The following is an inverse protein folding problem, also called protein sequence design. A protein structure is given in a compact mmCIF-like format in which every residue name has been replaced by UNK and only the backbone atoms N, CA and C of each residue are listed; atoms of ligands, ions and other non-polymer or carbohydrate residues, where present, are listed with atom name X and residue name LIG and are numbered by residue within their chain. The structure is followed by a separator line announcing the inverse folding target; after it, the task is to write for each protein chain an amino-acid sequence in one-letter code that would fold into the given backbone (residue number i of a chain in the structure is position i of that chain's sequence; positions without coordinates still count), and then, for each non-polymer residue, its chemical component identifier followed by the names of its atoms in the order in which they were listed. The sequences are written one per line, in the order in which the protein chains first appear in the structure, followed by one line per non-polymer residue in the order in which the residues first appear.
data_IF_656617809379
#
_entry.id   IF_656617809379
#
_cell.length_a   1.000
_cell.length_b   1.000
_cell.length_c   1.000
_cell.angle_alpha   90.00
_cell.angle_beta   90.00
_cell.angle_gamma   90.00
#
_symmetry.space_group_name_H-M   'P 1'
#
loop_
_entity.id
_entity.type
_entity.pdbx_description
1 polymer ?
#
# COMPACT_ATOMS: atom_id res chain seq x y z
N UNK A 1 -41.46 39.66 21.99
CA UNK A 1 -40.69 39.05 22.12
C UNK A 1 -40.73 37.14 21.22
N UNK A 2 -42.48 37.04 21.11
CA UNK A 2 -41.99 35.48 20.50
C UNK A 2 -41.54 35.73 18.52
N UNK A 3 -41.99 37.47 18.46
CA UNK A 3 -41.34 37.59 16.72
C UNK A 3 -39.88 37.81 16.46
N UNK A 4 -39.26 38.08 17.64
CA UNK A 4 -37.48 38.23 17.41
C UNK A 4 -37.04 36.81 17.99
N UNK A 5 -37.70 35.40 17.79
CA UNK A 5 -37.43 34.29 18.50
C UNK A 5 -37.13 33.86 17.29
N UNK A 6 -37.83 33.74 15.90
CA UNK A 6 -38.13 33.23 14.92
C UNK A 6 -36.84 33.43 14.43
N UNK A 7 -36.78 34.62 13.85
CA UNK A 7 -35.07 35.30 13.08
C UNK A 7 -33.82 34.65 13.94
N UNK A 8 -33.97 34.99 15.23
CA UNK A 8 -32.69 34.23 16.36
C UNK A 8 -32.13 33.32 15.59
N UNK A 9 -33.30 31.86 15.71
CA UNK A 9 -33.10 30.78 15.54
C UNK A 9 -32.57 30.20 14.17
N UNK A 10 -33.21 31.49 13.16
CA UNK A 10 -32.42 31.15 11.73
C UNK A 10 -31.29 31.16 11.80
N UNK A 11 -31.12 32.73 12.62
CA UNK A 11 -29.40 32.95 12.33
C UNK A 11 -28.59 32.03 12.79
N UNK A 12 -29.12 31.58 14.26
CA UNK A 12 -28.49 30.33 14.81
C UNK A 12 -28.01 29.08 14.22
N UNK A 13 -28.73 28.34 13.58
CA UNK A 13 -29.05 27.56 12.45
C UNK A 13 -28.30 28.09 11.50
N UNK A 14 -28.23 29.18 10.70
CA UNK A 14 -26.89 29.16 9.88
C UNK A 14 -25.31 29.05 10.11
N UNK A 15 -25.34 30.04 11.22
CA UNK A 15 -23.80 29.98 11.82
C UNK A 15 -23.39 28.40 12.37
N UNK A 16 -24.22 27.31 13.08
CA UNK A 16 -24.04 25.97 13.25
C UNK A 16 -23.15 25.30 11.86
N UNK A 17 -24.05 25.81 10.63
CA UNK A 17 -24.03 25.55 9.23
C UNK A 17 -22.39 25.28 8.88
N UNK A 18 -21.71 27.14 9.02
CA UNK A 18 -20.26 26.76 8.55
C UNK A 18 -19.37 26.45 9.01
N UNK A 19 -19.46 25.47 10.45
CA UNK A 19 -18.67 25.24 10.81
C UNK A 19 -17.52 23.42 10.85
N UNK A 20 -18.70 23.23 9.95
CA UNK A 20 -18.28 21.80 9.87
C UNK A 20 -17.43 21.79 7.77
N UNK A 21 -18.14 23.00 7.28
CA UNK A 21 -17.74 22.80 5.84
C UNK A 21 -16.41 23.38 5.91
N UNK A 22 -15.88 23.88 6.61
CA UNK A 22 -13.98 24.23 6.49
C UNK A 22 -13.13 23.06 6.80
N UNK A 23 -14.14 22.09 7.96
CA UNK A 23 -12.89 21.32 8.20
C UNK A 23 -13.87 20.52 7.65
N UNK A 24 -14.27 19.56 6.53
CA UNK A 24 -14.15 18.84 5.62
C UNK A 24 -13.12 18.83 4.60
N UNK A 25 -13.09 20.55 3.78
CA UNK A 25 -12.47 20.86 3.03
C UNK A 25 -10.95 20.59 3.74
N UNK A 26 -10.68 21.19 4.83
CA UNK A 26 -8.95 20.77 5.02
C UNK A 26 -8.64 19.71 5.17
N UNK A 27 -9.72 18.33 5.73
CA UNK A 27 -9.59 17.15 6.05
C UNK A 27 -9.13 16.40 4.29
N UNK A 28 -10.20 16.73 3.12
CA UNK A 28 -10.52 16.26 2.03
C UNK A 28 -9.30 16.40 1.42
N UNK A 29 -8.48 18.17 2.06
CA UNK A 29 -6.89 18.33 0.80
C UNK A 29 -5.82 17.48 2.11
N UNK A 30 -6.06 17.12 2.84
CA UNK A 30 -5.10 16.61 3.66
C UNK A 30 -4.91 15.12 3.61
N UNK A 31 -6.20 14.12 3.16
CA UNK A 31 -6.30 12.99 2.24
C UNK A 31 -5.48 13.04 0.78
N UNK A 32 -5.72 14.02 0.22
CA UNK A 32 -5.33 14.59 -1.40
C UNK A 32 -3.95 14.38 -1.20
N UNK A 33 -3.00 15.52 -0.08
CA UNK A 33 -1.81 15.30 0.36
C UNK A 33 -0.95 14.25 0.27
N UNK A 34 -1.81 13.50 1.47
CA UNK A 34 -1.23 12.61 2.05
C UNK A 34 -0.97 10.95 0.77
N UNK A 35 -2.19 11.31 0.03
CA UNK A 35 -2.13 10.01 -1.77
C UNK A 35 -0.92 10.90 -2.81
N UNK A 36 -0.85 12.26 -2.75
CA UNK A 36 0.38 12.53 -3.59
C UNK A 36 1.74 12.42 -2.90
N UNK A 37 1.57 11.61 -1.89
CA UNK A 37 3.09 11.55 -1.15
C UNK A 37 3.28 9.91 -1.58
N UNK A 38 2.40 9.34 -1.53
CA UNK A 38 2.07 7.73 -1.83
C UNK A 38 2.22 7.48 -3.49
N UNK A 39 1.83 8.13 -4.63
CA UNK A 39 2.24 8.14 -5.78
C UNK A 39 3.55 8.78 -5.96
N UNK A 40 3.92 9.68 -5.55
CA UNK A 40 5.53 10.16 -5.53
C UNK A 40 6.33 8.80 -5.04
N UNK A 41 6.29 7.72 -3.87
CA UNK A 41 6.92 6.90 -3.71
C UNK A 41 6.94 5.91 -4.32
N UNK A 42 5.55 5.50 -5.00
CA UNK A 42 5.77 4.56 -6.10
C UNK A 42 6.24 4.97 -7.55
N UNK A 43 5.97 6.40 -7.76
CA UNK A 43 6.68 6.42 -8.92
C UNK A 43 8.30 6.37 -8.72
N UNK A 44 8.68 6.77 -7.72
CA UNK A 44 10.56 6.57 -7.15
C UNK A 44 10.85 5.48 -7.55
N UNK A 45 10.08 4.01 -6.78
CA UNK A 45 10.08 2.72 -7.21
C UNK A 45 9.95 2.62 -8.62
N UNK A 46 8.97 2.73 -9.27
CA UNK A 46 8.97 2.35 -10.97
C UNK A 46 10.26 3.00 -11.73
N UNK A 47 10.68 3.55 -10.93
CA UNK A 47 12.03 4.50 -11.93
C UNK A 47 13.41 3.65 -11.17
N UNK A 48 13.20 2.97 -10.42
CA UNK A 48 14.30 2.33 -10.18
C UNK A 48 14.73 1.11 -11.09
N UNK A 49 13.28 0.12 -11.42
CA UNK A 49 13.27 -1.04 -12.11
C UNK A 49 13.95 -1.03 -13.39
N UNK A 50 14.22 -0.10 -14.23
CA UNK A 50 14.89 -0.08 -15.56
C UNK A 50 16.35 -0.67 -15.26
N UNK A 51 17.14 0.36 -14.23
CA UNK A 51 18.12 0.35 -14.08
C UNK A 51 18.56 -1.03 -13.28
N UNK A 52 17.77 -1.56 -12.32
CA UNK A 52 17.93 -3.04 -11.59
C UNK A 52 17.37 -3.68 -12.70
N UNK A 53 16.63 -3.85 -13.80
CA UNK A 53 16.52 -5.28 -14.43
C UNK A 53 17.88 -4.80 -15.77
N UNK A 54 18.76 -3.87 -16.35
CA UNK A 54 19.60 -3.83 -16.57
C UNK A 54 20.37 -4.47 -15.87
N UNK A 55 21.17 -3.83 -14.87
CA UNK A 55 22.47 -4.74 -13.90
C UNK A 55 21.88 -6.05 -13.79
N UNK A 56 21.09 -6.71 -13.67
CA UNK A 56 20.58 -7.96 -13.49
C UNK A 56 21.09 -8.83 -14.79
N UNK A 57 20.29 -8.39 -15.92
CA UNK A 57 20.19 -8.95 -17.15
C UNK A 57 21.85 -8.77 -17.76
N UNK A 58 23.06 -8.03 -16.93
CA UNK A 58 23.94 -7.87 -17.35
C UNK A 58 24.85 -9.08 -16.44
N UNK A 59 24.33 -9.66 -15.26
CA UNK A 59 25.24 -10.98 -14.73
C UNK A 59 24.43 -12.26 -15.17
N UNK A 60 23.07 -12.00 -14.97
CA UNK A 60 21.90 -13.42 -15.07
C UNK A 60 20.98 -12.79 -16.60
N UNK A 61 21.46 -13.48 -17.46
CA UNK A 61 20.56 -12.83 -18.89
C UNK A 61 19.53 -14.11 -19.13
N UNK A 62 20.58 -15.15 -18.67
CA UNK A 62 18.98 -16.76 -18.96
C UNK A 62 17.90 -16.97 -18.18
N UNK A 63 17.64 -15.67 -17.03
CA UNK A 63 16.62 -15.57 -16.01
C UNK A 63 15.91 -14.42 -16.55
N UNK A 64 15.20 -15.04 -18.35
CA UNK A 64 14.47 -14.18 -18.74
C UNK A 64 13.16 -13.96 -18.28
N UNK A 65 12.51 -15.15 -17.78
CA UNK A 65 11.07 -15.14 -16.96
C UNK A 65 10.82 -13.86 -16.17
N UNK A 66 11.56 -14.07 -15.05
CA UNK A 66 12.24 -13.25 -14.10
C UNK A 66 12.13 -11.62 -14.72
N UNK A 67 13.24 -10.93 -15.85
CA UNK A 67 12.92 -10.10 -16.26
C UNK A 67 11.84 -9.23 -16.79
N UNK A 68 11.13 -10.34 -17.71
CA UNK A 68 10.10 -10.12 -18.30
C UNK A 68 8.51 -9.91 -17.48
N UNK A 69 8.61 -10.63 -16.17
CA UNK A 69 7.40 -10.03 -15.13
C UNK A 69 7.84 -9.32 -14.28
N UNK A 70 9.08 -8.70 -13.99
CA UNK A 70 8.98 -7.38 -14.06
C UNK A 70 8.88 -6.37 -14.66
N UNK A 71 8.87 -6.52 -16.06
CA UNK A 71 8.70 -5.59 -17.30
C UNK A 71 7.36 -5.50 -16.96
N UNK A 72 6.98 -6.73 -16.99
CA UNK A 72 5.42 -6.65 -17.34
C UNK A 72 4.76 -5.60 -16.52
N UNK A 73 4.92 -6.32 -15.00
CA UNK A 73 4.19 -5.41 -13.80
C UNK A 73 5.11 -4.06 -13.71
N UNK A 74 5.72 -3.60 -14.29
CA UNK A 74 6.48 -2.33 -14.43
C UNK A 74 5.12 -1.14 -15.12
N UNK A 75 5.42 -2.50 -16.59
CA UNK A 75 4.06 -1.84 -17.68
C UNK A 75 2.57 -1.90 -17.15
N UNK A 76 2.24 -2.99 -15.92
CA UNK A 76 0.91 -2.71 -15.60
C UNK A 76 0.23 -1.41 -15.00
N UNK A 77 1.35 -0.77 -13.76
CA UNK A 77 1.57 0.03 -13.26
C UNK A 77 1.51 1.00 -14.07
N UNK A 78 2.06 1.39 -14.71
CA UNK A 78 2.13 2.63 -16.00
C UNK A 78 0.73 2.84 -16.53
N UNK A 79 0.22 1.71 -17.05
CA UNK A 79 -1.12 1.63 -17.46
C UNK A 79 -2.23 2.32 -16.81
N UNK A 80 -2.32 2.49 -15.63
CA UNK A 80 -3.25 2.79 -14.32
C UNK A 80 -2.79 4.49 -13.73
N UNK A 81 -3.81 5.43 -14.82
CA UNK A 81 -3.07 6.90 -14.55
C UNK A 81 -3.64 6.98 -12.72
N UNK A 82 -2.36 7.29 -12.71
CA UNK A 82 -2.67 7.34 -11.19
C UNK A 82 -2.31 8.92 -10.52
N UNK A 83 -3.77 9.18 -10.95
CA UNK A 83 -4.32 10.97 -10.60
C UNK A 83 -4.57 10.50 -9.24
N UNK A 84 -4.78 11.64 -8.72
CA UNK A 84 -5.49 12.36 -7.42
C UNK A 84 -6.66 11.94 -7.42
N UNK A 85 -7.61 11.45 -8.55
CA UNK A 85 -9.10 11.37 -8.70
C UNK A 85 -9.70 9.80 -8.20
N UNK A 86 -7.89 9.30 -8.46
CA UNK A 86 -8.42 7.98 -8.70
C UNK A 86 -8.48 7.49 -7.11
N UNK A 87 -8.63 8.09 -6.23
CA UNK A 87 -9.25 8.17 -4.36
C UNK A 87 -11.04 8.06 -4.36
N UNK A 88 -11.83 8.38 -5.49
CA UNK A 88 -12.65 8.73 -5.54
C UNK A 88 -13.52 7.42 -6.26
N UNK A 89 -12.72 6.73 -6.98
CA UNK A 89 -13.32 5.18 -7.13
C UNK A 89 -12.80 4.26 -6.57
N UNK A 90 -13.57 3.50 -5.82
CA UNK A 90 -13.07 2.08 -4.95
C UNK A 90 -12.27 1.22 -6.44
N UNK A 91 -13.02 0.94 -6.92
CA UNK A 91 -12.79 -0.41 -8.27
C UNK A 91 -11.64 0.24 -8.80
N UNK A 92 -10.88 1.40 -9.55
CA UNK A 92 -9.43 1.99 -9.88
C UNK A 92 -8.56 1.93 -8.77
N UNK A 93 -8.79 2.22 -7.62
CA UNK A 93 -8.22 1.94 -6.19
C UNK A 93 -7.42 0.97 -6.19
N UNK A 94 -8.70 -0.42 -5.78
CA UNK A 94 -7.97 -1.35 -5.65
C UNK A 94 -7.24 -1.97 -7.34
N UNK A 95 -7.46 -1.91 -8.47
CA UNK A 95 -7.23 -2.04 -9.32
C UNK A 95 -5.79 -1.80 -9.10
N UNK A 96 -5.28 -0.42 -8.64
CA UNK A 96 -4.33 0.30 -8.56
C UNK A 96 -3.34 -0.43 -7.31
N UNK A 97 -4.03 -1.45 -6.21
CA UNK A 97 -3.39 -1.50 -5.50
C UNK A 97 -2.70 -3.39 -5.72
N UNK A 98 -3.60 -4.01 -6.66
CA UNK A 98 -3.51 -5.03 -7.18
C UNK A 98 -1.90 -4.78 -8.03
N UNK A 99 -2.22 -3.69 -8.51
CA UNK A 99 -1.04 -3.58 -10.05
C UNK A 99 0.40 -3.25 -8.83
N UNK A 100 0.42 -2.83 -7.75
CA UNK A 100 1.53 -2.30 -6.98
C UNK A 100 2.22 -3.45 -6.57
N UNK A 101 0.94 -4.62 -5.79
CA UNK A 101 1.14 -5.73 -5.55
C UNK A 101 2.17 -6.95 -6.05
N UNK A 102 1.60 -7.33 -7.48
CA UNK A 102 2.01 -7.72 -8.69
C UNK A 102 3.92 -7.11 -8.61
N UNK A 103 3.39 -5.77 -8.59
CA UNK A 103 5.40 -5.31 -8.98
C UNK A 103 6.11 -5.91 -7.87
N UNK A 104 5.43 -5.36 -6.46
CA UNK A 104 6.28 -6.00 -5.42
C UNK A 104 6.85 -7.32 -5.43
N UNK A 105 6.04 -8.40 -5.24
CA UNK A 105 6.14 -10.30 -5.86
C UNK A 105 7.11 -9.85 -7.38
N UNK A 106 7.26 -9.89 -8.39
CA UNK A 106 7.99 -9.45 -9.27
C UNK A 106 9.80 -8.95 -8.88
N UNK A 107 9.69 -7.77 -7.64
CA UNK A 107 10.71 -7.59 -7.43
C UNK A 107 11.35 -8.32 -6.63
N UNK A 108 10.68 -9.13 -5.84
CA UNK A 108 10.98 -9.92 -4.58
C UNK A 108 11.75 -11.21 -5.52
N UNK A 109 11.57 -11.03 -6.38
CA UNK A 109 11.52 -12.69 -7.26
C UNK A 109 12.84 -12.23 -7.84
N UNK A 110 13.20 -11.26 -8.12
CA UNK A 110 14.31 -10.94 -8.54
C UNK A 110 15.59 -10.70 -7.89
N UNK A 111 15.42 -10.45 -6.75
CA UNK A 111 16.43 -10.17 -6.07
C UNK A 111 16.19 -11.67 -4.51
N UNK A 112 15.74 -12.70 -5.44
CA UNK A 112 16.01 -14.12 -4.83
C UNK A 112 16.56 -14.32 -5.96
N UNK A 113 16.73 -14.03 -7.16
CA UNK A 113 17.47 -14.59 -8.24
C UNK A 113 18.71 -14.10 -8.28
N UNK A 114 18.94 -13.28 -7.85
CA UNK A 114 20.52 -12.34 -7.19
C UNK A 114 21.12 -13.51 -6.77
N UNK A 115 20.48 -13.77 -5.46
CA UNK A 115 21.39 -14.68 -4.93
C UNK A 115 21.86 -15.58 -5.13
N UNK A 116 21.21 -16.05 -6.62
CA UNK A 116 21.55 -17.55 -7.30
C UNK A 116 23.08 -16.88 -7.38
N UNK A 117 23.70 -15.98 -7.79
CA UNK A 117 24.62 -15.46 -8.84
C UNK A 117 25.57 -14.22 -7.67
N UNK A 118 26.88 -15.03 -7.25
CA UNK A 118 27.24 -14.31 -6.19
C UNK A 118 27.99 -13.19 -7.23
N UNK A 119 28.28 -13.23 -8.43
CA UNK A 119 28.91 -12.08 -8.83
C UNK A 119 28.20 -10.83 -9.19
N UNK A 120 26.99 -11.23 -9.00
CA UNK A 120 25.81 -9.73 -9.34
C UNK A 120 25.44 -9.46 -7.89
N UNK A 121 25.22 -10.18 -6.66
CA UNK A 121 25.31 -9.95 -5.59
C UNK A 121 26.46 -9.08 -4.76
N UNK A 122 27.76 -9.42 -5.40
CA UNK A 122 29.03 -8.53 -5.04
C UNK A 122 29.03 -7.28 -6.11
N UNK A 123 28.63 -7.18 -6.90
CA UNK A 123 28.47 -6.01 -7.46
C UNK A 123 27.97 -4.69 -6.86
N UNK A 124 28.61 -3.68 -7.02
CA UNK A 124 28.30 -2.20 -6.14
C UNK A 124 27.08 -1.76 -6.69
N UNK A 125 27.01 -1.39 -8.61
CA UNK A 125 25.77 -0.92 -8.34
C UNK A 125 24.45 -2.04 -8.01
N UNK A 126 24.65 -2.96 -7.93
CA UNK A 126 23.35 -3.91 -7.91
C UNK A 126 23.07 -3.49 -6.47
N UNK A 127 23.87 -4.11 -5.58
CA UNK A 127 23.70 -3.35 -3.93
C UNK A 127 23.46 -1.88 -3.62
N UNK A 128 23.66 -0.83 -4.15
CA UNK A 128 23.12 0.18 -4.19
C UNK A 128 21.95 0.10 -4.56
N UNK A 129 21.58 -0.10 -6.35
CA UNK A 129 20.26 -0.02 -6.23
C UNK A 129 18.71 -1.17 -5.38
N UNK A 130 19.87 -2.23 -4.91
CA UNK A 130 19.15 -2.71 -3.69
C UNK A 130 18.73 -2.20 -2.67
N UNK A 131 19.60 -1.37 -1.77
CA UNK A 131 19.27 -0.57 -0.45
C UNK A 131 18.53 1.00 -1.18
N UNK A 132 18.25 1.00 -2.20
CA UNK A 132 17.67 2.58 -2.61
C UNK A 132 16.07 1.74 -2.86
N UNK A 133 16.24 0.81 -3.54
CA UNK A 133 14.46 -0.13 -3.51
C UNK A 133 13.97 -0.50 -2.26
N UNK A 134 14.91 -0.85 -1.13
CA UNK A 134 14.30 -1.45 0.24
C UNK A 134 13.90 -0.35 0.66
N UNK A 135 14.80 1.05 0.99
CA UNK A 135 14.16 2.53 1.69
C UNK A 135 13.14 3.12 1.08
N UNK A 136 12.78 2.66 -0.65
CA UNK A 136 11.49 3.29 -1.21
C UNK A 136 10.60 2.63 -0.70
N UNK A 137 10.43 1.06 -0.78
CA UNK A 137 9.43 0.36 -0.19
C UNK A 137 9.17 0.91 1.60
N UNK A 138 10.30 1.16 2.07
CA UNK A 138 10.31 2.06 3.78
C UNK A 138 9.49 3.17 3.44
N UNK A 139 10.01 3.82 3.09
CA UNK A 139 8.76 5.04 2.50
C UNK A 139 7.51 4.93 2.18
N UNK A 140 7.50 3.63 1.21
CA UNK A 140 6.00 3.31 0.57
C UNK A 140 5.26 3.02 2.11
N UNK A 141 5.73 2.36 3.03
CA UNK A 141 5.05 1.63 4.05
C UNK A 141 4.44 3.33 5.08
N UNK A 142 5.51 4.05 4.87
CA UNK A 142 5.57 5.32 5.72
C UNK A 142 4.05 6.24 5.18
N UNK A 143 4.24 6.55 3.99
CA UNK A 143 2.98 7.77 3.13
C UNK A 143 1.82 6.65 3.09
N UNK A 144 1.76 5.31 3.16
CA UNK A 144 0.24 4.60 2.76
C UNK A 144 -0.04 4.77 4.46
N UNK A 145 0.66 4.70 5.90
CA UNK A 145 -0.01 4.68 7.05
C UNK A 145 -0.11 6.41 7.21
N UNK A 146 0.21 7.28 6.90
CA UNK A 146 -0.27 8.89 6.58
C UNK A 146 -1.44 8.91 6.03
N UNK A 147 -1.60 8.31 4.66
CA UNK A 147 -3.17 8.20 4.02
C UNK A 147 -3.68 7.57 5.02
N UNK A 148 -3.45 6.41 5.17
CA UNK A 148 -4.20 5.59 5.78
C UNK A 148 -4.99 6.42 7.14
N UNK A 149 -4.51 7.21 8.02
CA UNK A 149 -4.59 7.96 9.06
C UNK A 149 -5.61 9.16 8.53
N UNK A 150 -5.28 9.90 7.32
CA UNK A 150 -5.91 11.13 6.66
C UNK A 150 -7.33 10.92 6.67
N UNK A 151 -7.13 9.49 5.13
CA UNK A 151 -8.79 8.67 5.52
C UNK A 151 -9.49 8.41 6.77
N UNK A 152 -8.94 7.94 7.77
CA UNK A 152 -9.73 8.35 9.21
C UNK A 152 -10.34 8.78 9.84
N UNK A 153 -9.44 9.90 9.46
CA UNK A 153 -10.40 11.09 10.15
C UNK A 153 -11.18 11.82 9.15
N UNK A 154 -10.94 11.88 7.77
CA UNK A 154 -11.79 12.15 7.06
C UNK A 154 -13.14 11.67 7.00
N UNK A 155 -13.06 10.39 6.79
CA UNK A 155 -14.10 9.69 7.28
C UNK A 155 -14.99 9.38 8.43
N UNK A 156 -14.17 9.70 9.76
CA UNK A 156 -14.72 9.81 10.93
C UNK A 156 -15.78 11.62 11.44
N UNK A 157 -14.94 12.47 10.66
CA UNK A 157 -15.59 13.71 10.48
C UNK A 157 -17.01 13.88 9.86
N UNK A 158 -16.84 13.25 8.46
CA UNK A 158 -18.21 13.46 7.97
C UNK A 158 -19.34 12.79 8.18
N UNK A 159 -19.49 11.83 9.26
CA UNK A 159 -20.12 10.56 10.12
C UNK A 159 -20.76 11.28 10.90
N UNK A 160 -19.90 12.34 11.65
CA UNK A 160 -19.94 13.11 13.23
C UNK A 160 -21.18 14.06 12.81
N UNK A 161 -22.42 14.22 14.25
CA UNK A 161 -23.41 15.27 14.49
C UNK A 161 -22.31 16.75 15.03
N UNK A 162 -22.59 17.76 14.08
CA UNK A 162 -23.62 18.28 13.35
C UNK A 162 -23.01 18.13 11.58
N UNK A 163 -21.59 17.94 11.59
CA UNK A 163 -20.38 17.64 10.01
C UNK A 163 -21.65 16.84 9.50
N UNK A 164 -22.27 15.65 9.50
CA UNK A 164 -22.52 15.13 8.88
C UNK A 164 -24.01 15.32 7.77
N UNK A 165 -24.81 16.38 8.35
CA UNK A 165 -25.33 16.78 7.81
C UNK A 165 -25.22 17.85 6.38
N UNK A 166 -23.68 18.89 6.52
CA UNK A 166 -23.30 19.17 5.42
C UNK A 166 -22.81 18.02 4.72
N UNK A 167 -22.21 16.89 5.21
CA UNK A 167 -22.28 16.33 4.35
C UNK A 167 -22.59 15.45 3.51
N UNK A 168 -23.93 15.43 4.12
CA UNK A 168 -25.08 14.53 3.25
C UNK A 168 -25.16 15.75 2.05
N UNK A 169 -25.74 17.10 2.54
CA UNK A 169 -25.92 17.99 1.42
C UNK A 169 -24.90 18.74 0.52
N UNK A 170 -23.80 18.23 0.54
CA UNK A 170 -22.80 18.29 -0.56
C UNK A 170 -22.28 17.16 -1.14
N UNK A 171 -22.79 16.21 -0.95
CA UNK A 171 -22.78 14.74 -1.07
C UNK A 171 -21.45 14.16 -0.78
N UNK A 172 -20.27 14.38 0.22
CA UNK A 172 -19.04 14.19 0.76
C UNK A 172 -19.28 12.36 0.80
N UNK A 173 -18.30 11.98 -0.47
CA UNK A 173 -17.80 10.14 -0.14
C UNK A 173 -17.33 10.01 0.59
N UNK A 174 -17.55 8.45 1.29
CA UNK A 174 -16.34 7.86 2.23
C UNK A 174 -14.99 7.94 0.78
N UNK A 175 -13.89 8.02 1.80
CA UNK A 175 -12.82 7.93 0.72
C UNK A 175 -12.42 6.49 0.86
N UNK A 176 -12.34 5.24 0.07
CA UNK A 176 -11.32 4.12 -0.04
C UNK A 176 -10.30 4.00 0.99
N UNK A 177 -9.78 3.25 1.48
CA UNK A 177 -9.00 2.85 2.22
C UNK A 177 -7.73 1.57 2.01
N UNK A 178 -6.11 1.57 1.95
CA UNK A 178 -5.81 0.64 2.01
C UNK A 178 -6.64 -0.74 2.78
N UNK A 179 -6.53 -1.87 2.58
CA UNK A 179 -6.90 -2.72 2.92
C UNK A 179 -5.54 -4.05 2.58
N UNK A 180 -5.91 -4.54 3.53
CA UNK A 180 -4.71 -6.22 3.76
C UNK A 180 -5.12 -7.19 2.69
N UNK A 181 -4.72 -7.64 1.38
CA UNK A 181 -4.92 -8.40 0.43
C UNK A 181 -5.85 -9.90 0.83
N UNK A 182 -5.26 -10.43 2.08
CA UNK A 182 -5.50 -12.03 2.38
C UNK A 182 -5.74 -11.43 4.16
N UNK A 183 -7.09 -11.12 4.47
CA UNK A 183 -7.26 -10.70 6.25
C UNK A 183 -7.69 -12.31 6.46
N UNK A 184 -8.31 -12.92 5.54
CA UNK A 184 -8.52 -14.37 5.97
C UNK A 184 -7.54 -15.57 6.44
N UNK A 185 -6.35 -14.95 5.04
CA UNK A 185 -4.43 -15.88 5.91
C UNK A 185 -4.27 -15.29 6.76
N UNK A 186 -3.82 -14.23 6.96
CA UNK A 186 -3.16 -13.45 8.36
C UNK A 186 -4.29 -13.68 9.81
N UNK A 187 -5.47 -14.06 9.40
CA UNK A 187 -6.42 -14.54 10.64
C UNK A 187 -6.07 -15.33 11.05
N UNK A 188 -5.61 -16.91 10.08
CA UNK A 188 -5.28 -17.97 10.55
C UNK A 188 -3.81 -17.61 11.18
N UNK A 189 -3.42 -18.34 12.62
CA UNK A 189 -2.19 -18.57 13.44
C UNK A 189 -1.84 -19.16 12.15
N UNK A 190 -0.49 -19.40 12.21
CA UNK A 190 0.75 -20.28 11.40
C UNK A 190 0.79 -21.23 12.05
N UNK A 191 1.02 -22.48 11.63
CA UNK A 191 0.27 -23.67 11.66
C UNK A 191 1.91 -23.99 11.95
N UNK A 192 2.69 -24.29 12.80
CA UNK A 192 3.83 -24.79 13.73
C UNK A 192 4.16 -26.49 13.52
N UNK A 193 4.33 -26.97 12.52
CA UNK A 193 4.33 -28.33 12.33
C UNK A 193 5.58 -28.82 12.90
N UNK A 194 6.03 -28.98 13.94
CA UNK A 194 7.66 -29.19 15.04
C UNK A 194 7.77 -30.82 14.18
N UNK A 195 7.02 -31.51 13.49
CA UNK A 195 7.52 -32.43 12.98
C UNK A 195 7.62 -33.36 14.01
N UNK A 196 7.03 -34.85 13.75
CA UNK A 196 7.45 -36.39 14.95
C UNK A 196 9.26 -36.32 15.07
N UNK A 197 9.28 -35.97 15.64
CA UNK A 197 10.63 -36.46 16.43
C UNK A 197 10.99 -38.31 15.81
N UNK A 198 12.00 -38.08 15.02
CA UNK A 198 12.46 -39.53 13.86
C UNK A 198 12.26 -40.43 15.16
N UNK A 199 12.03 -41.53 14.99
CA UNK A 199 12.26 -43.12 15.98
C UNK A 199 13.51 -43.31 15.91
N UNK A 200 13.73 -43.12 17.03
CA UNK A 200 15.62 -43.65 17.54
C UNK A 200 15.78 -44.91 17.04
N UNK A 201 17.17 -45.05 16.96
CA UNK A 201 17.88 -45.76 16.35
C UNK A 201 17.15 -47.33 16.87
N UNK A 202 16.84 -48.28 16.27
CA UNK A 202 16.59 -49.92 16.78
C UNK A 202 17.53 -50.26 17.28
N UNK A 203 18.33 -50.09 18.60
CA UNK A 203 19.59 -51.02 19.22
C UNK A 203 19.11 -52.83 18.85
N UNK A 204 19.73 -52.86 17.63
CA UNK A 204 20.09 -54.85 17.32
C UNK A 204 20.68 -55.49 18.29
N UNK A 205 19.78 -56.52 18.66
CA UNK A 205 20.42 -57.27 19.95
C UNK A 205 22.17 -57.42 19.49
N UNK A 206 23.36 -57.25 20.21
CA UNK A 206 24.37 -58.16 19.97
C UNK A 206 24.55 -59.65 19.72
N UNK A 207 25.13 -60.29 18.65
CA UNK A 207 25.06 -61.78 18.62
C UNK A 207 25.97 -62.57 19.98
N UNK A 208 25.28 -63.13 20.55
CA UNK A 208 25.84 -64.25 21.42
C UNK A 208 26.61 -64.80 21.17
N UNK A 209 27.65 -64.91 22.09
CA UNK A 209 28.94 -66.00 21.76
C UNK A 209 28.79 -67.40 21.86
#
# INVERSE_FOLDING_TARGET
MRRLLAPLMVLATLLLGGCGYNDIQRHDEAVKSAWSEVLNQYQRRADLVPNLVNTVKGFAAQEQQVLTQVTEARSRVGSIQATPELINDPEAFQRFQQAQASMTGALSRLIAVAESYPTLKSDQNFRDLQAQLEGTENRIAVARNRYIKSVQEYNVLIREFPVNLTAMVFKYPVRPNFSVEDEKAIARPPTVDFGKPAPAPSTAPAPAK
#
